data_IF_191725664687
#
_entry.id   IF_191725664687
#
_cell.length_a   1.000
_cell.length_b   1.000
_cell.length_c   1.000
_cell.angle_alpha   90.00
_cell.angle_beta   90.00
_cell.angle_gamma   90.00
#
_symmetry.space_group_name_H-M   'P 1'
#
loop_
_entity.id
_entity.type
_entity.pdbx_description
1 polymer ?
#
# COMPACT_ATOMS: atom_id res chain seq x y z
N UNK A 1 -11.15 -38.47 -93.22
CA UNK A 1 -11.93 -39.08 -93.02
C UNK A 1 -11.98 -38.81 -90.90
N UNK A 2 -12.74 -37.77 -90.21
CA UNK A 2 -13.83 -37.30 -90.18
C UNK A 2 -13.34 -37.49 -88.65
N UNK A 3 -13.12 -37.08 -87.11
CA UNK A 3 -14.51 -36.49 -86.68
C UNK A 3 -13.91 -35.96 -85.40
N UNK A 4 -14.54 -34.34 -85.19
CA UNK A 4 -14.23 -33.48 -84.14
C UNK A 4 -14.98 -34.31 -82.86
N UNK A 5 -14.50 -33.80 -81.64
CA UNK A 5 -15.44 -32.69 -80.31
C UNK A 5 -14.49 -33.42 -79.36
N UNK A 6 -14.99 -32.74 -78.03
CA UNK A 6 -15.61 -31.68 -77.35
C UNK A 6 -14.59 -31.33 -76.16
N UNK A 7 -15.46 -29.72 -76.02
CA UNK A 7 -15.14 -29.36 -75.00
C UNK A 7 -15.26 -29.66 -73.65
N UNK A 8 -14.15 -29.82 -72.61
CA UNK A 8 -14.43 -29.54 -71.20
C UNK A 8 -14.35 -28.29 -70.37
N UNK A 9 -14.90 -27.77 -70.51
CA UNK A 9 -14.32 -26.32 -69.44
C UNK A 9 -14.85 -26.84 -68.23
N UNK A 10 -13.64 -26.99 -67.26
CA UNK A 10 -13.84 -27.05 -65.50
C UNK A 10 -13.87 -25.44 -65.63
N UNK A 11 -15.09 -25.38 -64.83
CA UNK A 11 -15.26 -24.00 -64.00
C UNK A 11 -14.37 -24.05 -63.12
N UNK A 12 -13.46 -23.38 -62.38
CA UNK A 12 -12.61 -23.35 -61.37
C UNK A 12 -13.36 -22.52 -60.44
N UNK A 13 -14.19 -23.17 -59.38
CA UNK A 13 -15.19 -22.49 -57.85
C UNK A 13 -13.57 -21.78 -56.91
N UNK A 14 -13.95 -20.86 -57.23
CA UNK A 14 -12.85 -20.10 -56.11
C UNK A 14 -13.70 -20.18 -55.14
N UNK A 15 -13.22 -21.01 -54.15
CA UNK A 15 -13.77 -21.11 -52.82
C UNK A 15 -13.32 -20.07 -51.76
N UNK A 16 -13.59 -18.45 -51.52
CA UNK A 16 -13.33 -17.44 -50.98
C UNK A 16 -13.35 -18.61 -48.96
N UNK A 17 -12.35 -18.80 -48.75
CA UNK A 17 -12.41 -18.76 -47.37
C UNK A 17 -12.11 -17.21 -46.55
N UNK A 18 -13.18 -17.11 -45.96
CA UNK A 18 -13.10 -15.80 -44.92
C UNK A 18 -12.83 -16.40 -43.61
N UNK A 19 -11.20 -15.68 -43.46
CA UNK A 19 -10.74 -15.92 -41.97
C UNK A 19 -11.40 -14.87 -41.06
N UNK A 20 -12.29 -15.41 -40.02
CA UNK A 20 -12.85 -14.63 -39.33
C UNK A 20 -11.62 -14.83 -37.94
N UNK A 21 -10.69 -13.36 -37.96
CA UNK A 21 -9.71 -13.18 -36.88
C UNK A 21 -10.85 -12.67 -35.69
N UNK A 22 -11.22 -13.24 -34.77
CA UNK A 22 -11.86 -13.13 -33.48
C UNK A 22 -10.82 -12.53 -32.42
N UNK A 23 -10.33 -11.30 -32.65
CA UNK A 23 -9.64 -10.35 -32.19
C UNK A 23 -9.90 -10.18 -30.23
N UNK A 24 -9.26 -11.40 -29.98
CA UNK A 24 -9.66 -11.10 -28.26
C UNK A 24 -8.88 -9.86 -27.63
N UNK A 25 -9.91 -9.42 -27.30
CA UNK A 25 -9.87 -7.35 -26.80
C UNK A 25 -9.31 -7.67 -25.20
N UNK A 26 -7.97 -8.36 -25.01
CA UNK A 26 -7.26 -8.34 -23.62
C UNK A 26 -7.84 -7.06 -23.11
N UNK A 27 -8.71 -7.07 -22.32
CA UNK A 27 -8.99 -5.67 -21.43
C UNK A 27 -8.18 -5.73 -21.09
N UNK A 28 -7.10 -4.50 -21.25
CA UNK A 28 -6.24 -3.75 -20.38
C UNK A 28 -6.95 -3.45 -19.23
N UNK A 29 -7.25 -4.10 -17.96
CA UNK A 29 -7.74 -3.62 -16.86
C UNK A 29 -7.05 -2.76 -15.94
N UNK A 30 -6.69 -0.98 -16.14
CA UNK A 30 -6.23 -0.18 -15.40
C UNK A 30 -6.53 0.16 -14.48
N UNK A 31 -5.49 -0.16 -13.59
CA UNK A 31 -5.51 -0.60 -12.16
C UNK A 31 -5.82 0.77 -11.44
N UNK A 32 -7.13 1.52 -11.04
CA UNK A 32 -7.41 2.60 -11.04
C UNK A 32 -6.57 2.56 -8.98
N UNK A 33 -5.70 3.38 -8.99
CA UNK A 33 -5.06 3.84 -8.04
C UNK A 33 -5.61 5.27 -7.49
N UNK A 34 -5.40 5.38 -6.05
CA UNK A 34 -5.73 6.85 -5.62
C UNK A 34 -4.21 7.42 -5.67
N UNK A 35 -4.84 8.97 -5.67
CA UNK A 35 -3.28 9.37 -5.78
C UNK A 35 -3.08 11.09 -4.83
N UNK A 36 -2.02 11.17 -3.83
CA UNK A 36 -2.11 12.50 -3.14
C UNK A 36 -0.63 13.03 -3.50
N UNK A 37 -0.65 14.17 -3.64
CA UNK A 37 0.34 14.80 -4.15
C UNK A 37 1.60 14.15 -5.33
N UNK A 38 0.46 13.99 -6.62
CA UNK A 38 1.43 12.69 -7.10
C UNK A 38 1.95 12.04 -7.34
N UNK A 39 1.78 11.11 -5.82
CA UNK A 39 2.17 9.88 -5.32
C UNK A 39 0.73 9.02 -5.89
N UNK A 40 1.03 8.00 -6.62
CA UNK A 40 0.21 6.82 -6.62
C UNK A 40 0.42 5.60 -5.98
N UNK A 41 -0.75 5.32 -5.35
CA UNK A 41 -1.11 4.12 -4.63
C UNK A 41 -1.68 3.46 -5.35
N UNK A 42 -1.60 1.88 -5.64
CA UNK A 42 -2.67 0.59 -5.67
C UNK A 42 -4.12 0.60 -4.87
N UNK A 43 -4.72 0.38 -5.84
CA UNK A 43 -6.43 0.44 -4.87
C UNK A 43 -5.81 -0.89 -4.08
N UNK A 44 -5.75 -1.97 -4.26
CA UNK A 44 -5.15 -3.41 -3.67
C UNK A 44 -3.44 -3.79 -3.81
N UNK A 45 -3.42 -4.59 -2.59
CA UNK A 45 -2.58 -5.41 -2.52
C UNK A 45 -2.47 -6.46 -2.26
N UNK A 46 -1.36 -7.85 -2.21
CA UNK A 46 -1.31 -8.92 -1.57
C UNK A 46 -0.08 -8.88 -0.53
N UNK A 47 -0.81 -9.55 0.55
CA UNK A 47 -0.09 -9.85 1.78
C UNK A 47 -0.37 -11.25 2.44
N UNK A 48 1.14 -12.20 2.13
CA UNK A 48 0.84 -13.54 2.05
C UNK A 48 -0.11 -14.37 1.59
N UNK A 49 -0.58 -14.13 0.10
CA UNK A 49 -1.97 -14.82 -0.33
C UNK A 49 -3.33 -13.82 0.14
N UNK A 50 -3.34 -13.11 0.90
CA UNK A 50 -4.45 -12.47 1.38
C UNK A 50 -4.62 -10.97 0.73
N UNK A 51 -5.73 -10.65 0.16
CA UNK A 51 -6.01 -8.98 -0.65
C UNK A 51 -6.17 -8.24 0.68
N UNK A 52 -5.95 -7.18 0.47
CA UNK A 52 -5.86 -6.13 1.57
C UNK A 52 -6.29 -4.92 0.14
N UNK A 53 -7.09 -4.25 0.69
CA UNK A 53 -7.81 -2.82 -0.05
C UNK A 53 -7.06 -1.74 0.79
N UNK A 54 -7.08 -0.61 -0.04
CA UNK A 54 -6.33 0.67 0.15
C UNK A 54 -7.99 1.37 0.69
N UNK A 55 -7.52 1.78 1.88
CA UNK A 55 -8.66 2.13 3.33
C UNK A 55 -8.70 3.84 2.89
N UNK A 56 -7.68 4.59 2.78
CA UNK A 56 -7.82 6.16 2.30
C UNK A 56 -5.80 6.15 2.78
N UNK A 57 -5.26 7.63 1.74
CA UNK A 57 -4.69 8.12 1.83
C UNK A 57 -4.70 9.57 2.68
N UNK A 58 -2.83 9.45 3.15
CA UNK A 58 -2.86 10.94 4.55
C UNK A 58 -2.02 11.71 4.03
N UNK A 59 -1.61 12.73 4.50
CA UNK A 59 -0.53 13.79 4.40
C UNK A 59 0.13 14.43 5.67
N UNK A 60 1.39 13.28 5.29
CA UNK A 60 1.56 13.75 6.83
C UNK A 60 3.08 15.24 6.46
N UNK A 61 2.23 16.23 7.49
CA UNK A 61 2.88 17.48 7.78
C UNK A 61 3.53 17.95 8.47
N UNK A 62 4.89 18.46 8.91
CA UNK A 62 5.69 18.84 10.26
C UNK A 62 5.92 20.21 10.11
N UNK A 63 5.97 20.87 11.64
CA UNK A 63 6.09 22.09 11.80
C UNK A 63 5.03 23.05 11.37
N UNK A 64 5.01 23.83 12.23
CA UNK A 64 4.15 25.15 11.50
C UNK A 64 3.75 25.88 10.30
N UNK A 65 5.01 25.34 9.12
CA UNK A 65 5.03 25.80 8.11
C UNK A 65 4.79 24.49 7.00
N UNK A 66 3.82 23.50 7.53
CA UNK A 66 3.27 22.26 7.33
C UNK A 66 3.96 21.63 6.33
N UNK A 67 5.43 21.45 6.23
CA UNK A 67 6.32 21.04 5.52
C UNK A 67 5.94 19.69 5.11
N UNK A 68 5.54 19.06 3.73
CA UNK A 68 5.39 17.66 3.16
C UNK A 68 6.33 16.84 3.94
N UNK A 69 6.15 16.04 4.79
CA UNK A 69 6.69 14.57 4.83
C UNK A 69 6.86 13.22 4.14
N UNK A 70 5.86 12.91 3.73
CA UNK A 70 5.57 12.03 3.06
C UNK A 70 3.71 12.01 3.32
N UNK A 71 3.54 10.92 2.05
CA UNK A 71 1.78 10.34 2.27
C UNK A 71 1.97 8.92 2.78
N UNK A 72 1.05 8.90 3.22
CA UNK A 72 0.59 7.81 4.08
C UNK A 72 -0.16 6.95 3.07
N UNK A 73 -0.62 5.58 3.15
CA UNK A 73 -1.73 4.45 2.21
C UNK A 73 -2.06 3.46 3.50
N UNK A 74 -3.04 3.57 3.70
CA UNK A 74 -3.70 2.41 4.96
C UNK A 74 -4.35 1.32 3.78
N UNK A 75 -3.83 0.07 4.01
CA UNK A 75 -4.27 -1.10 3.41
C UNK A 75 -4.69 -2.09 4.49
N UNK A 76 -6.12 -2.44 4.39
CA UNK A 76 -6.71 -3.17 5.70
C UNK A 76 -7.24 -4.55 4.39
N UNK A 77 -7.28 -5.58 5.70
CA UNK A 77 -8.84 -6.44 5.06
C UNK A 77 -9.96 -6.10 4.77
N UNK A 78 -10.93 -5.18 5.37
CA UNK A 78 -12.59 -4.80 5.43
C UNK A 78 -12.21 -3.26 5.58
N UNK A 79 -12.26 -2.23 4.61
CA UNK A 79 -12.52 -1.32 5.04
C UNK A 79 -12.95 -0.37 5.59
N UNK A 80 -12.20 0.78 6.78
CA UNK A 80 -13.50 1.18 7.28
C UNK A 80 -13.06 2.28 8.33
N UNK A 81 -14.04 3.28 7.99
CA UNK A 81 -13.89 5.19 9.05
C UNK A 81 -13.73 5.05 10.22
N UNK A 82 -13.92 3.95 10.81
CA UNK A 82 -13.72 3.83 12.61
C UNK A 82 -12.37 3.35 12.98
N UNK A 83 -11.58 3.92 13.16
CA UNK A 83 -9.83 4.05 13.85
C UNK A 83 -10.01 2.87 14.47
N UNK A 84 -10.80 2.82 15.31
CA UNK A 84 -10.75 1.54 16.61
C UNK A 84 -11.27 0.25 16.33
N UNK A 85 -12.45 0.17 14.78
CA UNK A 85 -12.33 -1.28 14.25
C UNK A 85 -11.18 -1.70 13.42
N UNK A 86 -10.32 -0.56 12.70
CA UNK A 86 -8.92 -0.71 12.31
C UNK A 86 -8.12 -1.71 13.20
N UNK A 87 -7.95 -0.62 14.26
CA UNK A 87 -6.87 -1.05 15.43
C UNK A 87 -6.99 -2.62 16.12
N UNK A 88 -8.02 -2.86 15.94
CA UNK A 88 -8.62 -4.23 17.47
C UNK A 88 -8.54 -5.43 15.72
N UNK A 89 -9.10 -5.04 14.44
CA UNK A 89 -9.37 -5.89 13.79
C UNK A 89 -8.39 -6.93 13.75
N UNK A 90 -8.33 -8.39 13.98
CA UNK A 90 -7.33 -9.43 14.50
C UNK A 90 -6.99 -10.02 12.84
N UNK A 91 -7.00 -8.97 11.87
CA UNK A 91 -6.64 -9.12 10.05
C UNK A 91 -5.10 -8.25 10.05
N UNK A 92 -4.54 -8.72 8.86
CA UNK A 92 -3.33 -8.33 8.50
C UNK A 92 -3.67 -6.89 7.76
N UNK A 93 -2.65 -5.98 8.22
CA UNK A 93 -3.35 -4.58 7.94
C UNK A 93 -1.52 -4.08 7.40
N UNK A 94 -1.41 -2.94 6.49
CA UNK A 94 0.00 -2.33 6.20
C UNK A 94 -0.61 -0.92 5.98
N UNK A 95 0.58 -0.70 6.30
CA UNK A 95 0.88 1.08 6.73
C UNK A 95 2.28 1.38 6.21
N UNK A 96 1.97 1.65 4.16
CA UNK A 96 3.08 2.17 3.36
C UNK A 96 3.36 4.18 2.90
N UNK A 97 4.03 4.40 4.16
CA UNK A 97 4.75 5.34 3.87
C UNK A 97 6.03 5.44 2.63
N UNK A 98 5.43 7.11 1.58
CA UNK A 98 6.09 7.48 0.22
C UNK A 98 6.14 8.48 0.67
N UNK A 99 7.96 8.99 1.25
CA UNK A 99 8.44 9.74 1.59
C UNK A 99 8.85 11.08 0.28
N UNK A 100 8.55 11.96 0.77
CA UNK A 100 8.24 13.17 -0.38
C UNK A 100 9.86 14.65 -0.04
N UNK A 101 10.27 14.30 0.72
CA UNK A 101 11.67 14.68 1.24
C UNK A 101 12.49 13.69 1.59
N UNK A 102 13.89 14.13 1.96
CA UNK A 102 14.70 13.61 2.63
C UNK A 102 14.32 13.29 4.52
N UNK A 103 14.67 11.89 5.17
CA UNK A 103 13.95 12.35 6.49
C UNK A 103 15.58 11.84 7.37
N UNK A 104 16.26 12.26 8.37
CA UNK A 104 17.17 11.24 8.72
C UNK A 104 16.53 10.13 9.67
N UNK A 105 17.73 9.18 9.63
CA UNK A 105 17.03 8.39 11.29
C UNK A 105 16.57 8.98 12.45
N UNK A 106 17.64 9.74 13.07
CA UNK A 106 17.57 10.65 14.16
C UNK A 106 15.87 11.36 13.96
N UNK A 107 15.19 12.14 13.50
CA UNK A 107 14.47 12.06 13.33
C UNK A 107 13.17 11.23 12.99
N UNK A 108 13.40 10.10 12.32
CA UNK A 108 12.57 9.16 12.25
C UNK A 108 11.94 8.21 13.55
N UNK A 109 13.37 8.04 14.24
CA UNK A 109 13.22 7.50 15.70
C UNK A 109 12.72 8.50 16.97
N UNK A 110 13.08 9.95 16.92
CA UNK A 110 12.49 11.02 17.48
C UNK A 110 10.99 10.73 17.53
N UNK A 111 10.44 10.80 16.01
CA UNK A 111 9.09 10.92 15.41
C UNK A 111 8.24 9.36 15.94
N UNK A 112 8.86 8.07 16.01
CA UNK A 112 8.46 7.29 16.77
C UNK A 112 8.32 7.05 18.30
N UNK A 113 9.52 7.36 18.78
CA UNK A 113 9.14 8.38 20.32
C UNK A 113 7.93 8.85 20.77
N UNK A 114 7.96 9.89 20.32
CA UNK A 114 6.93 10.82 20.62
C UNK A 114 5.40 10.67 20.28
N UNK A 115 5.63 9.54 18.73
CA UNK A 115 4.19 8.80 18.80
C UNK A 115 3.94 7.93 19.58
N UNK A 116 4.68 6.98 20.24
CA UNK A 116 4.30 5.70 21.36
C UNK A 116 3.79 6.59 22.48
N UNK A 117 4.72 7.82 23.04
CA UNK A 117 4.53 8.41 24.31
C UNK A 117 2.67 8.87 24.36
N UNK A 118 2.98 9.40 23.08
CA UNK A 118 1.26 10.22 23.15
C UNK A 118 0.38 9.31 22.77
N UNK A 119 0.33 8.16 22.22
CA UNK A 119 -0.86 6.91 22.16
C UNK A 119 -0.46 5.82 22.84
N UNK A 120 0.34 5.46 23.35
CA UNK A 120 1.03 4.45 24.04
C UNK A 120 1.65 4.80 25.27
N UNK A 121 1.29 5.55 26.01
CA UNK A 121 2.18 5.78 26.95
C UNK A 121 2.11 4.87 28.31
N UNK A 122 0.87 4.50 28.73
CA UNK A 122 0.85 3.18 29.75
C UNK A 122 1.28 1.97 29.30
N UNK A 123 1.86 1.63 28.10
CA UNK A 123 2.25 0.68 27.74
C UNK A 123 3.87 0.61 27.37
N UNK A 124 4.40 1.53 27.38
CA UNK A 124 5.95 2.09 27.22
C UNK A 124 6.58 0.89 28.31
N UNK A 125 6.72 0.90 29.19
CA UNK A 125 7.44 -0.49 30.28
C UNK A 125 7.68 -1.83 29.45
N UNK A 126 6.53 -2.10 28.92
CA UNK A 126 5.95 -3.37 28.61
C UNK A 126 6.75 -3.60 26.77
N UNK A 127 6.61 -2.29 26.19
CA UNK A 127 7.30 -1.93 24.59
C UNK A 127 8.51 -1.72 24.76
N UNK A 128 9.06 -1.27 25.74
CA UNK A 128 10.35 -0.55 25.30
C UNK A 128 11.62 -1.30 24.41
N UNK A 129 11.87 -2.57 24.91
CA UNK A 129 12.91 -3.44 24.21
C UNK A 129 12.25 -3.33 22.70
N UNK A 130 11.30 -3.36 22.11
CA UNK A 130 10.43 -3.94 21.04
C UNK A 130 10.36 -2.63 20.29
N UNK A 131 10.41 -1.50 21.08
CA UNK A 131 10.06 -0.18 20.55
C UNK A 131 11.84 0.40 20.11
N UNK A 132 12.72 0.12 21.15
CA UNK A 132 14.73 -0.17 20.56
C UNK A 132 14.60 -0.96 19.62
N UNK A 133 14.06 -1.92 19.19
CA UNK A 133 14.12 -2.70 17.97
C UNK A 133 13.69 -2.32 16.91
N UNK A 134 12.55 -1.88 16.69
CA UNK A 134 11.84 -1.17 16.13
C UNK A 134 12.80 0.48 15.21
N UNK A 135 13.41 1.07 16.28
CA UNK A 135 14.33 2.29 16.22
C UNK A 135 15.76 1.69 15.04
N UNK A 136 16.15 0.36 15.55
CA UNK A 136 17.41 -0.33 14.88
C UNK A 136 17.28 -0.71 13.56
N UNK A 137 15.68 -0.79 13.01
CA UNK A 137 15.14 -1.12 11.80
C UNK A 137 15.26 -0.04 10.76
N UNK A 138 16.03 1.22 11.50
CA UNK A 138 15.39 2.70 10.65
C UNK A 138 16.80 3.02 9.77
N UNK A 139 16.85 3.49 8.87
CA UNK A 139 17.63 3.91 8.03
C UNK A 139 17.31 5.54 8.13
N UNK A 140 18.48 6.16 7.11
CA UNK A 140 18.06 7.27 6.03
C UNK A 140 16.98 7.34 5.26
N UNK A 141 15.80 7.91 5.28
CA UNK A 141 15.00 8.06 4.05
C UNK A 141 15.24 9.02 3.01
N UNK A 142 14.84 8.60 1.86
CA UNK A 142 15.50 9.47 0.98
C UNK A 142 14.00 10.23 0.22
N UNK A 143 13.88 11.40 -0.24
CA UNK A 143 12.62 11.13 -1.61
C UNK A 143 12.73 10.27 -2.21
N UNK A 144 11.20 9.82 -2.44
CA UNK A 144 11.10 8.54 -3.21
C UNK A 144 10.92 7.34 -3.08
N UNK A 145 11.84 7.26 -1.26
CA UNK A 145 11.86 5.77 -1.06
C UNK A 145 10.26 5.64 0.06
N UNK A 146 10.32 4.57 0.18
CA UNK A 146 9.41 3.45 0.89
C UNK A 146 9.38 3.04 2.08
N UNK A 147 8.89 3.27 2.93
CA UNK A 147 8.96 2.78 4.39
C UNK A 147 7.54 1.74 4.93
N UNK A 148 7.48 0.54 4.63
CA UNK A 148 6.73 -0.34 4.62
C UNK A 148 6.47 -1.03 6.62
N UNK A 149 5.18 -0.68 6.77
CA UNK A 149 4.51 -1.57 8.25
C UNK A 149 3.71 -2.47 7.58
N UNK A 150 4.09 -4.09 7.82
CA UNK A 150 3.12 -4.99 7.68
C UNK A 150 2.70 -5.63 9.11
N UNK A 151 1.82 -5.26 9.16
CA UNK A 151 0.80 -6.40 10.60
C UNK A 151 0.54 -7.99 10.21
N UNK A 152 0.81 -9.06 10.84
CA UNK A 152 0.67 -10.01 10.33
C UNK A 152 0.34 -10.74 11.77
N UNK A 153 -1.16 -10.95 11.55
CA UNK A 153 -1.75 -11.50 13.44
C UNK A 153 -1.18 -12.73 13.99
N UNK A 154 -0.18 -12.96 15.31
CA UNK A 154 0.55 -13.75 15.67
C UNK A 154 1.75 -13.36 15.27
N UNK A 155 2.39 -12.63 14.25
CA UNK A 155 3.88 -12.54 13.78
C UNK A 155 4.30 -11.19 14.49
N UNK A 156 3.36 -10.63 14.69
CA UNK A 156 3.82 -8.72 14.58
C UNK A 156 4.01 -7.97 13.77
N UNK A 157 4.94 -6.86 13.69
CA UNK A 157 4.94 -6.28 12.35
C UNK A 157 6.35 -6.65 11.61
N UNK A 158 6.00 -6.57 10.37
CA UNK A 158 6.99 -6.92 9.13
C UNK A 158 7.73 -5.24 8.97
N UNK A 159 9.04 -5.33 9.03
CA UNK A 159 9.57 -3.92 8.41
C UNK A 159 10.14 -3.78 7.20
N UNK A 160 10.22 -2.73 6.05
CA UNK A 160 10.46 -2.98 4.92
C UNK A 160 10.73 -1.70 4.16
N UNK A 161 11.82 -1.73 4.03
CA UNK A 161 12.52 0.18 3.21
C UNK A 161 12.80 -0.35 1.91
N UNK A 162 12.10 0.38 1.13
CA UNK A 162 12.29 0.45 -0.62
C UNK A 162 12.36 -1.04 -0.79
N UNK A 163 11.14 -1.82 -0.48
CA UNK A 163 11.45 -3.28 -1.08
C UNK A 163 12.16 -4.29 -0.22
N UNK A 164 13.08 -3.63 0.65
CA UNK A 164 14.02 -4.62 1.08
C UNK A 164 13.61 -4.69 2.40
N UNK A 165 13.28 -5.96 3.07
CA UNK A 165 12.94 -6.53 4.30
C UNK A 165 14.25 -5.95 5.53
N UNK A 166 13.50 -5.16 6.31
CA UNK A 166 14.79 -4.80 7.16
C UNK A 166 14.53 -5.94 8.85
N UNK A 167 13.32 -6.61 8.71
CA UNK A 167 12.86 -7.76 9.95
C UNK A 167 12.20 -7.32 10.47
N UNK A 168 11.25 -7.65 11.51
CA UNK A 168 9.85 -7.90 12.45
C UNK A 168 10.20 -7.72 13.48
N UNK A 169 9.18 -7.14 14.15
CA UNK A 169 9.23 -6.72 15.47
C UNK A 169 8.14 -7.50 16.15
N UNK A 170 8.18 -8.36 16.84
CA UNK A 170 6.97 -9.64 17.19
C UNK A 170 5.86 -8.49 18.49
N UNK A 171 4.69 -9.32 18.21
CA UNK A 171 3.69 -8.97 19.17
C UNK A 171 2.54 -8.04 18.77
N UNK A 172 1.03 -8.68 18.54
CA UNK A 172 -0.07 -7.99 18.37
C UNK A 172 -0.14 -6.87 19.14
N UNK A 173 -0.20 -6.16 20.37
CA UNK A 173 0.02 -5.49 21.09
C UNK A 173 0.95 -4.51 20.62
N UNK A 174 2.00 -4.65 20.52
CA UNK A 174 3.23 -3.94 19.92
C UNK A 174 2.77 -3.37 18.62
N UNK A 175 1.86 -3.82 17.58
CA UNK A 175 1.33 -3.73 16.15
C UNK A 175 0.60 -2.45 16.48
N UNK A 176 -0.44 -3.01 17.59
CA UNK A 176 -1.43 -2.08 17.60
C UNK A 176 -0.97 -0.76 18.74
N UNK A 177 -0.11 -1.05 19.08
CA UNK A 177 0.50 0.41 19.43
C UNK A 177 1.24 1.35 18.16
N UNK A 178 2.01 0.85 17.52
CA UNK A 178 2.33 1.05 16.58
C UNK A 178 1.39 1.80 15.43
N UNK A 179 0.70 1.21 15.01
CA UNK A 179 -0.74 1.82 14.03
C UNK A 179 -1.45 2.81 14.65
N UNK A 180 -1.22 2.89 16.30
CA UNK A 180 -2.07 3.64 17.09
C UNK A 180 -1.31 5.35 16.81
N UNK A 181 -0.37 5.67 16.77
CA UNK A 181 0.53 6.49 16.15
C UNK A 181 0.09 7.26 14.89
N UNK A 182 -0.72 6.65 13.85
CA UNK A 182 -1.66 7.39 12.79
C UNK A 182 -3.44 7.40 13.56
N UNK A 183 -3.53 6.30 14.21
CA UNK A 183 -5.48 5.97 14.44
C UNK A 183 -5.36 6.33 15.40
N UNK A 184 -4.84 6.89 16.57
CA UNK A 184 -4.84 6.89 18.03
C UNK A 184 -5.29 7.81 18.11
N UNK A 185 -5.75 8.91 19.37
CA UNK A 185 -6.47 10.01 19.67
C UNK A 185 -5.13 11.09 19.37
N UNK A 186 -3.99 10.77 19.79
CA UNK A 186 -2.97 12.25 19.21
C UNK A 186 -2.34 11.29 17.50
N UNK A 187 -3.01 11.62 16.81
CA UNK A 187 -2.08 11.44 15.55
C UNK A 187 -0.95 12.44 15.24
N UNK A 188 -0.04 12.00 14.03
CA UNK A 188 1.25 13.71 13.95
C UNK A 188 -0.23 14.77 12.94
N UNK A 189 -0.84 14.61 12.59
CA UNK A 189 -1.58 15.37 12.04
C UNK A 189 -3.11 15.03 11.65
N UNK A 190 -4.46 15.40 12.18
CA UNK A 190 -5.79 15.37 12.09
C UNK A 190 -6.27 14.79 11.05
N UNK A 191 -5.74 15.45 9.58
CA UNK A 191 -6.07 15.19 8.59
C UNK A 191 -5.45 14.30 7.87
N UNK A 192 -4.02 13.77 8.49
CA UNK A 192 -3.40 12.47 8.17
C UNK A 192 -4.64 11.33 8.51
N UNK A 193 -4.52 11.51 9.28
CA UNK A 193 -5.54 10.53 10.36
C UNK A 193 -7.00 10.28 9.37
N UNK A 194 -7.56 11.33 9.36
CA UNK A 194 -8.77 11.78 8.29
C UNK A 194 -8.72 10.84 6.89
N UNK A 195 -7.43 11.36 6.47
CA UNK A 195 -7.14 11.12 5.20
C UNK A 195 -7.06 9.14 4.97
N UNK A 196 -6.32 8.81 5.78
CA UNK A 196 -6.17 7.29 6.06
C UNK A 196 -7.56 6.12 6.26
N UNK A 197 -7.96 7.12 6.97
CA UNK A 197 -9.30 6.56 6.92
C UNK A 197 -10.91 7.17 5.85
N UNK A 198 -10.16 7.14 4.78
CA UNK A 198 -11.08 7.30 3.82
C UNK A 198 -11.75 8.47 3.25
N UNK A 199 -11.35 10.01 4.21
CA UNK A 199 -11.49 11.47 3.69
C UNK A 199 -10.86 11.60 2.64
N UNK A 200 -10.74 12.79 2.39
CA UNK A 200 -9.56 13.53 1.23
C UNK A 200 -8.48 13.07 1.52
N UNK A 201 -7.59 13.20 0.73
CA UNK A 201 -5.97 13.87 0.96
C UNK A 201 -5.97 15.12 0.97
N UNK A 202 -4.86 15.78 1.24
CA UNK A 202 -5.23 17.80 1.83
C UNK A 202 -4.45 17.93 0.12
#
# INVERSE_FOLDING_TARGET
MTRTRGIGSRSKRNVLLLAIIVGTLCGVRTAHGKECLNVSFQDRMSVDGNTLTLNGLGLRQATMLKVNVYVAGLYVAKPSTDPNAVLEAPTAKQLLLHFVRNVGRSDLNKSWEEGFEANAKGQLPALKERIEKLKGLMTDMKSGERLIFTFKPGGGVFVAIDGTGKGTVAGDDFAKALFSIWLGAHPPNESLKAGLLGGPCP
#
